data_IF_039472692670
#
_entry.id   IF_039472692670
#
_cell.length_a   1.000
_cell.length_b   1.000
_cell.length_c   1.000
_cell.angle_alpha   90.00
_cell.angle_beta   90.00
_cell.angle_gamma   90.00
#
_symmetry.space_group_name_H-M   'P 1'
#
loop_
_entity.id
_entity.type
_entity.pdbx_description
1 polymer ?
#
# COMPACT_ATOMS: atom_id res chain seq x y z
N UNK A 1 -63.37 97.24 2.81
CA UNK A 1 -62.35 97.20 4.20
C UNK A 1 -61.93 95.94 4.86
N UNK A 2 -61.46 94.81 4.11
CA UNK A 2 -61.37 93.73 5.68
C UNK A 2 -59.59 93.19 4.55
N UNK A 3 -58.41 93.37 5.04
CA UNK A 3 -57.28 92.34 4.94
C UNK A 3 -56.97 91.08 5.43
N UNK A 4 -56.42 90.53 4.43
CA UNK A 4 -56.70 89.04 4.69
C UNK A 4 -55.13 89.21 4.63
N UNK A 5 -54.98 88.09 6.04
CA UNK A 5 -53.52 87.92 6.07
C UNK A 5 -53.28 86.33 5.28
N UNK A 6 -52.19 86.05 4.80
CA UNK A 6 -51.64 85.07 4.26
C UNK A 6 -50.61 84.64 5.14
N UNK A 7 -50.90 83.09 5.73
CA UNK A 7 -49.71 82.38 6.54
C UNK A 7 -48.91 81.89 5.47
N UNK A 8 -47.97 81.95 5.76
CA UNK A 8 -46.95 81.12 4.85
C UNK A 8 -46.33 79.72 5.51
N UNK A 9 -46.71 78.71 5.00
CA UNK A 9 -46.30 77.32 6.31
C UNK A 9 -44.52 77.06 5.20
N UNK A 10 -44.13 77.24 5.64
CA UNK A 10 -42.68 76.42 5.45
C UNK A 10 -42.52 75.26 5.86
N UNK A 11 -42.53 74.21 4.49
CA UNK A 11 -42.07 72.62 5.14
C UNK A 11 -40.71 72.90 5.12
N UNK A 12 -40.15 71.95 5.87
CA UNK A 12 -38.47 71.67 5.92
C UNK A 12 -38.79 70.49 5.78
N UNK A 13 -38.18 70.01 4.91
CA UNK A 13 -38.05 68.53 4.33
C UNK A 13 -36.58 67.88 4.97
N UNK A 14 -36.52 67.19 5.92
CA UNK A 14 -35.94 66.61 6.58
C UNK A 14 -35.00 65.57 5.04
N UNK A 15 -33.99 65.53 4.50
CA UNK A 15 -33.64 64.52 3.87
C UNK A 15 -32.54 63.48 5.09
N UNK A 16 -33.25 62.25 5.18
CA UNK A 16 -32.87 61.20 5.73
C UNK A 16 -31.86 60.38 4.73
N UNK A 17 -30.13 60.78 4.37
CA UNK A 17 -28.87 60.59 3.64
C UNK A 17 -29.13 58.94 4.56
N UNK A 18 -29.72 57.54 4.11
CA UNK A 18 -29.18 56.55 3.91
C UNK A 18 -27.98 56.56 3.19
N UNK A 19 -26.65 55.70 4.05
CA UNK A 19 -25.77 55.59 3.39
C UNK A 19 -25.79 53.89 3.73
N UNK A 20 -25.50 53.84 2.06
CA UNK A 20 -25.44 52.31 1.93
C UNK A 20 -24.05 51.88 2.44
N UNK A 21 -23.82 51.23 3.68
CA UNK A 21 -22.70 50.82 3.90
C UNK A 21 -22.17 49.75 2.61
N UNK A 22 -21.25 50.41 1.46
CA UNK A 22 -20.90 49.16 0.57
C UNK A 22 -20.13 48.10 1.69
N UNK A 23 -20.14 47.02 0.52
CA UNK A 23 -19.41 45.80 0.95
C UNK A 23 -17.57 46.34 1.21
N UNK A 24 -17.37 45.79 2.83
CA UNK A 24 -15.92 46.30 3.18
C UNK A 24 -14.87 46.03 2.51
N UNK A 25 -13.62 45.98 2.36
CA UNK A 25 -13.09 45.53 1.72
C UNK A 25 -12.78 43.92 1.64
N UNK A 26 -12.81 42.78 1.07
CA UNK A 26 -12.81 41.63 0.80
C UNK A 26 -11.07 41.45 1.85
N UNK A 27 -11.24 40.76 3.47
CA UNK A 27 -10.55 40.84 3.87
C UNK A 27 -9.26 40.17 3.50
N UNK A 28 -8.44 40.30 3.67
CA UNK A 28 -6.66 39.57 3.38
C UNK A 28 -7.08 38.49 4.11
N UNK A 29 -6.68 37.32 2.95
CA UNK A 29 -6.83 36.00 3.71
C UNK A 29 -6.19 35.77 4.90
N UNK A 30 -6.69 35.67 6.05
CA UNK A 30 -5.58 35.68 7.38
C UNK A 30 -4.59 34.23 7.14
N UNK A 31 -3.03 34.36 7.49
CA UNK A 31 -1.96 34.00 7.37
C UNK A 31 -2.58 32.40 7.46
N UNK A 32 -1.87 31.25 7.13
CA UNK A 32 -2.49 29.80 7.72
C UNK A 32 -2.14 29.77 9.40
N UNK A 33 -3.03 28.82 10.01
CA UNK A 33 -2.22 28.55 11.37
C UNK A 33 -2.24 27.32 11.66
N UNK A 34 -1.65 26.20 12.42
CA UNK A 34 -1.71 25.22 13.10
C UNK A 34 -3.16 24.93 13.21
N UNK A 35 -3.95 25.33 14.01
CA UNK A 35 -4.71 24.98 14.56
C UNK A 35 -6.00 24.35 13.47
N UNK A 36 -6.56 25.78 13.05
CA UNK A 36 -7.11 26.11 11.84
C UNK A 36 -6.81 25.56 10.53
N UNK A 37 -5.63 25.31 9.58
CA UNK A 37 -5.68 24.85 8.25
C UNK A 37 -4.41 23.89 8.20
N UNK A 38 -3.88 23.90 9.53
CA UNK A 38 -2.77 22.59 9.26
C UNK A 38 -3.04 21.27 9.83
N UNK A 39 -3.65 21.56 10.80
CA UNK A 39 -3.88 19.99 11.95
C UNK A 39 -5.16 19.20 11.03
N UNK A 40 -6.35 19.81 10.23
CA UNK A 40 -6.74 19.37 9.60
C UNK A 40 -6.40 18.33 8.80
N UNK A 41 -5.33 18.96 8.21
CA UNK A 41 -4.38 18.39 7.15
C UNK A 41 -4.35 17.23 7.50
N UNK A 42 -2.93 17.11 8.47
CA UNK A 42 -2.13 16.37 9.10
C UNK A 42 -3.15 15.65 10.04
N UNK A 43 -4.53 15.15 10.81
CA UNK A 43 -5.37 14.52 10.99
C UNK A 43 -5.43 13.46 9.60
N UNK A 44 -6.13 14.11 8.94
CA UNK A 44 -6.57 13.31 7.91
C UNK A 44 -5.51 12.27 7.05
N UNK A 45 -4.34 13.03 6.74
CA UNK A 45 -3.17 12.52 6.18
C UNK A 45 -1.62 11.94 6.48
N UNK A 46 -1.36 11.98 7.63
CA UNK A 46 -0.48 12.30 8.38
C UNK A 46 -0.39 10.96 10.12
N UNK A 47 -1.43 11.21 10.60
CA UNK A 47 -1.47 10.71 11.99
C UNK A 47 -1.87 8.99 11.92
N UNK A 48 -2.33 8.88 11.01
CA UNK A 48 -2.06 7.31 10.95
C UNK A 48 -1.01 6.81 11.36
N UNK A 49 0.03 7.26 10.64
CA UNK A 49 1.46 6.55 10.79
C UNK A 49 2.25 7.52 11.69
N UNK A 50 2.04 8.88 11.69
CA UNK A 50 2.83 9.95 12.87
C UNK A 50 2.30 9.89 14.43
N UNK A 51 2.10 8.82 15.01
CA UNK A 51 1.72 9.18 16.27
C UNK A 51 2.13 8.05 17.27
N UNK A 52 2.30 8.32 18.89
CA UNK A 52 2.79 7.68 19.19
C UNK A 52 2.55 6.09 19.65
N UNK A 53 3.65 5.03 19.10
CA UNK A 53 3.32 3.57 19.05
C UNK A 53 2.75 3.08 17.62
N UNK A 54 3.38 4.02 16.95
CA UNK A 54 3.09 3.78 15.21
C UNK A 54 4.62 3.95 14.59
N UNK A 55 5.02 3.89 13.07
CA UNK A 55 5.94 3.43 12.55
C UNK A 55 6.97 4.92 12.63
N UNK A 56 6.22 5.83 12.32
CA UNK A 56 7.07 6.89 12.26
C UNK A 56 7.62 7.94 13.56
N UNK A 57 8.89 8.31 13.06
CA UNK A 57 9.72 8.60 14.70
C UNK A 57 9.19 9.51 15.25
N UNK A 58 7.79 10.78 15.22
CA UNK A 58 7.52 11.51 15.65
C UNK A 58 6.30 11.76 15.62
N UNK A 59 5.25 12.00 16.60
CA UNK A 59 4.33 12.20 16.52
C UNK A 59 3.83 13.91 15.88
N UNK A 60 2.39 13.45 15.45
CA UNK A 60 2.32 15.33 14.56
C UNK A 60 0.72 15.25 14.91
N UNK A 61 0.21 15.06 16.06
CA UNK A 61 -0.68 15.03 16.62
C UNK A 61 -1.14 16.82 17.40
N UNK A 62 -0.04 16.88 18.04
CA UNK A 62 0.00 18.54 18.88
C UNK A 62 0.87 19.54 17.92
N UNK A 63 0.54 20.69 18.16
CA UNK A 63 1.55 21.65 17.67
C UNK A 63 2.87 21.64 18.70
N UNK A 64 2.85 21.40 19.62
CA UNK A 64 4.48 21.19 20.18
C UNK A 64 5.30 19.99 19.64
N UNK A 65 4.63 18.82 19.43
CA UNK A 65 4.99 17.93 18.65
C UNK A 65 5.33 18.34 16.76
N UNK A 66 4.16 18.97 16.45
CA UNK A 66 4.09 19.32 14.89
C UNK A 66 5.83 20.49 14.85
N UNK A 67 5.49 21.63 15.29
CA UNK A 67 6.48 22.75 15.55
C UNK A 67 8.08 22.61 15.05
N UNK A 68 8.66 21.93 15.73
CA UNK A 68 10.19 21.21 16.11
C UNK A 68 10.57 21.20 13.95
N UNK A 69 9.85 20.54 13.86
CA UNK A 69 9.54 19.31 12.29
C UNK A 69 9.09 20.46 11.31
N UNK A 70 8.78 21.57 11.42
CA UNK A 70 7.57 22.28 10.50
C UNK A 70 8.27 22.85 9.20
N UNK A 71 9.80 22.78 9.43
CA UNK A 71 10.48 22.78 8.32
C UNK A 71 10.72 21.70 7.09
N UNK A 72 11.29 20.59 7.77
CA UNK A 72 11.43 18.96 7.20
C UNK A 72 9.87 18.67 6.89
N UNK A 73 8.55 19.09 7.47
CA UNK A 73 7.35 18.92 6.73
C UNK A 73 7.43 19.55 5.37
N UNK A 74 7.45 20.65 5.60
CA UNK A 74 7.53 21.42 4.06
C UNK A 74 8.20 20.43 2.89
N UNK A 75 9.58 20.58 3.61
CA UNK A 75 10.24 19.82 2.49
C UNK A 75 9.90 18.86 2.19
N UNK A 76 8.97 17.79 2.71
CA UNK A 76 9.11 16.27 2.24
C UNK A 76 7.97 16.29 1.68
N UNK A 77 6.31 17.13 2.14
CA UNK A 77 5.19 17.61 1.23
C UNK A 77 5.54 18.30 -0.30
N UNK A 78 6.61 19.17 0.20
CA UNK A 78 7.07 20.08 -1.53
C UNK A 78 7.18 19.02 -2.51
N UNK A 79 8.41 17.86 -2.02
CA UNK A 79 9.24 16.65 -2.85
C UNK A 79 7.97 15.69 -3.15
N UNK A 80 6.82 15.81 -2.27
CA UNK A 80 5.68 14.70 -2.67
C UNK A 80 6.64 13.17 -2.12
N UNK A 81 7.32 12.88 -1.37
CA UNK A 81 7.69 12.08 -0.09
C UNK A 81 6.75 11.62 1.21
N UNK A 82 6.15 12.33 1.33
CA UNK A 82 5.02 12.53 2.07
C UNK A 82 4.02 13.44 1.97
N UNK A 83 2.46 12.62 2.33
CA UNK A 83 2.70 11.25 2.56
C UNK A 83 2.88 10.35 2.02
N UNK A 84 3.50 8.94 2.02
CA UNK A 84 3.74 7.94 0.69
C UNK A 84 2.63 7.88 -0.26
N UNK A 85 2.59 8.36 -0.78
CA UNK A 85 1.63 8.32 -2.34
C UNK A 85 2.18 8.39 -3.77
N UNK A 86 2.05 6.90 -4.30
CA UNK A 86 3.22 7.14 -5.76
C UNK A 86 1.89 7.08 -6.98
N UNK A 87 0.62 7.20 -6.78
CA UNK A 87 -0.03 6.91 -7.80
C UNK A 87 -0.33 8.52 -8.33
N UNK A 88 -0.54 8.60 -9.65
CA UNK A 88 -0.78 9.50 -10.49
C UNK A 88 -2.23 10.34 -10.58
N UNK A 89 -2.65 11.13 -9.75
CA UNK A 89 -3.91 11.03 -9.83
C UNK A 89 -4.90 11.50 -11.07
N UNK A 90 -4.50 11.35 -12.25
CA UNK A 90 -4.83 11.53 -13.08
C UNK A 90 -5.61 10.16 -13.63
N UNK A 91 -5.05 8.96 -12.85
CA UNK A 91 -5.73 7.87 -13.51
C UNK A 91 -6.17 6.70 -12.09
N UNK A 92 -7.06 5.96 -12.23
CA UNK A 92 -7.53 5.32 -11.04
C UNK A 92 -8.51 6.13 -9.83
N UNK A 93 -9.53 5.40 -9.42
CA UNK A 93 -9.63 6.04 -8.09
C UNK A 93 -9.42 4.80 -6.64
N UNK A 94 -8.79 5.37 -5.50
CA UNK A 94 -8.28 4.51 -5.09
C UNK A 94 -8.72 4.78 -3.50
N UNK A 95 -9.55 3.82 -2.55
CA UNK A 95 -9.69 4.18 -1.39
C UNK A 95 -8.58 4.41 -0.36
N UNK A 96 -8.28 5.40 0.58
CA UNK A 96 -7.75 5.55 1.53
C UNK A 96 -6.30 6.57 0.79
N UNK A 97 -6.77 7.64 -0.37
CA UNK A 97 -6.00 8.22 -0.92
C UNK A 97 -5.46 9.44 0.12
N UNK A 98 -4.24 9.29 0.19
CA UNK A 98 -3.76 10.37 1.43
C UNK A 98 -2.87 11.22 0.94
N UNK A 99 -2.90 11.35 -0.58
CA UNK A 99 -1.89 12.60 -1.13
C UNK A 99 -2.45 13.55 -0.99
N UNK A 100 -1.55 14.91 -0.86
CA UNK A 100 -1.62 16.28 -0.61
C UNK A 100 -2.54 17.05 -1.94
N UNK A 101 -3.14 17.52 -1.92
CA UNK A 101 -3.53 18.63 -2.73
C UNK A 101 -2.58 19.59 -3.16
N UNK A 102 -2.81 20.05 -4.16
CA UNK A 102 -1.64 21.41 -4.44
C UNK A 102 -2.20 22.10 -3.30
N UNK A 103 -2.95 22.69 -3.06
CA UNK A 103 -4.08 23.94 -2.32
C UNK A 103 -3.68 23.31 -0.77
N UNK A 104 -3.41 22.24 -0.55
CA UNK A 104 -2.79 21.33 1.05
C UNK A 104 -1.59 21.84 0.92
N UNK A 105 -0.81 21.50 0.30
CA UNK A 105 0.62 21.67 0.26
C UNK A 105 0.82 23.60 0.21
N UNK A 106 0.28 23.92 -0.35
CA UNK A 106 0.48 25.62 -0.34
C UNK A 106 0.16 25.58 1.10
N UNK A 107 -0.75 24.94 1.91
CA UNK A 107 -1.19 25.89 2.89
C UNK A 107 -0.37 25.60 4.20
N UNK A 108 0.42 24.28 3.63
CA UNK A 108 1.74 24.06 4.75
C UNK A 108 2.59 24.58 4.34
N UNK A 109 2.99 25.00 3.12
CA UNK A 109 4.37 26.10 3.04
C UNK A 109 4.18 27.32 3.44
N UNK A 110 2.72 27.75 3.15
CA UNK A 110 2.89 29.45 3.54
C UNK A 110 2.81 29.21 5.35
N UNK A 111 2.09 28.12 5.94
CA UNK A 111 2.20 28.18 7.21
C UNK A 111 3.88 27.94 7.95
N UNK A 112 4.20 27.38 7.13
CA UNK A 112 5.68 27.50 7.97
C UNK A 112 6.43 28.74 7.28
N UNK A 113 6.87 29.11 6.02
CA UNK A 113 7.36 30.28 5.47
C UNK A 113 6.62 31.47 6.54
N UNK A 114 5.48 31.47 6.98
CA UNK A 114 5.21 32.68 8.37
C UNK A 114 5.71 32.30 9.36
N UNK A 115 6.14 31.28 9.52
CA UNK A 115 7.06 31.75 11.16
C UNK A 115 6.08 30.13 11.96
N UNK A 116 5.21 29.39 11.15
CA UNK A 116 3.98 28.48 11.71
C UNK A 116 3.69 28.75 13.49
N UNK A 117 3.10 29.51 12.81
CA UNK A 117 2.18 30.08 14.07
C UNK A 117 0.85 29.21 14.92
N UNK A 118 0.97 29.27 16.08
CA UNK A 118 -0.13 28.26 16.66
C UNK A 118 -1.35 28.09 16.39
N UNK A 119 -1.72 29.61 15.92
CA UNK A 119 -3.47 29.79 16.19
C UNK A 119 -4.23 29.96 17.35
N UNK A 120 -5.21 29.92 17.30
CA UNK A 120 -6.72 29.45 18.37
C UNK A 120 -6.65 27.94 18.03
N UNK A 121 -6.44 27.59 19.56
CA UNK A 121 -6.49 26.04 19.97
C UNK A 121 -8.08 25.83 20.40
N UNK A 122 -9.02 27.11 20.18
CA UNK A 122 -10.48 26.32 20.02
C UNK A 122 -10.91 26.38 18.75
N UNK A 123 -10.06 26.51 17.82
CA UNK A 123 -10.30 26.04 16.02
C UNK A 123 -9.61 24.36 15.59
N UNK A 124 -8.59 24.19 16.60
CA UNK A 124 -8.56 22.88 16.73
C UNK A 124 -9.32 21.99 16.36
N UNK A 125 -9.72 20.82 15.43
CA UNK A 125 -10.31 20.23 15.08
C UNK A 125 -9.77 18.64 15.96
N UNK A 126 -11.50 17.69 16.67
CA UNK A 126 -10.82 16.79 17.33
C UNK A 126 -9.70 15.87 16.48
N UNK A 127 -9.18 15.22 17.50
CA UNK A 127 -8.08 14.14 17.10
C UNK A 127 -8.60 12.54 16.91
N UNK A 128 -8.04 12.65 15.59
CA UNK A 128 -8.84 11.08 15.33
C UNK A 128 -8.68 9.79 16.38
N UNK A 129 -10.05 9.21 16.76
CA UNK A 129 -9.62 8.35 17.58
C UNK A 129 -9.11 6.72 16.70
N UNK A 130 -7.94 7.09 17.41
CA UNK A 130 -6.94 5.12 17.05
C UNK A 130 -7.05 3.99 17.87
N UNK A 131 -7.94 3.18 17.21
CA UNK A 131 -7.71 1.92 18.13
C UNK A 131 -6.32 1.35 18.35
N UNK A 132 -6.63 1.01 20.10
CA UNK A 132 -5.27 0.44 20.46
C UNK A 132 -5.68 -0.93 20.32
N UNK A 133 -4.49 -1.82 20.10
CA UNK A 133 -4.81 -2.96 19.54
C UNK A 133 -5.31 -3.28 18.10
N UNK A 134 -6.68 -4.24 17.82
CA UNK A 134 -6.96 -4.80 16.76
C UNK A 134 -7.75 -3.69 15.99
N UNK A 135 -7.86 -3.13 14.67
CA UNK A 135 -7.90 -1.66 14.39
C UNK A 135 -9.52 -2.29 13.90
N UNK A 136 -10.13 -3.17 13.31
CA UNK A 136 -11.28 -3.73 13.00
C UNK A 136 -12.43 -4.84 14.38
N UNK A 137 -11.86 -4.61 15.48
CA UNK A 137 -12.64 -5.52 16.35
C UNK A 137 -11.63 -6.50 16.87
N UNK A 138 -11.81 -7.26 18.17
CA UNK A 138 -11.13 -8.54 17.83
C UNK A 138 -11.35 -9.63 16.94
N UNK A 139 -9.75 -10.77 16.32
CA UNK A 139 -10.22 -11.36 15.52
C UNK A 139 -10.91 -12.91 16.28
N UNK A 140 -11.13 -13.68 15.15
CA UNK A 140 -12.15 -14.65 15.36
C UNK A 140 -10.94 -15.68 15.86
N UNK A 141 -9.65 -15.62 14.92
CA UNK A 141 -8.68 -15.96 15.62
C UNK A 141 -7.09 -15.28 15.73
N UNK A 142 -6.04 -15.56 16.26
CA UNK A 142 -5.04 -14.93 16.15
C UNK A 142 -3.81 -15.82 16.06
N UNK A 143 -2.63 -15.93 15.17
CA UNK A 143 -1.81 -16.67 14.96
C UNK A 143 -0.40 -16.10 15.44
N UNK A 144 0.30 -16.20 15.95
CA UNK A 144 1.61 -15.50 16.24
C UNK A 144 2.63 -16.44 15.64
N UNK A 145 3.78 -15.64 15.42
CA UNK A 145 4.82 -16.04 14.82
C UNK A 145 5.68 -17.06 16.08
N UNK A 146 6.31 -17.99 15.46
CA UNK A 146 6.40 -19.38 16.12
C UNK A 146 7.64 -19.17 17.21
N UNK A 147 8.47 -17.73 17.22
CA UNK A 147 9.78 -17.65 17.95
C UNK A 147 9.92 -15.98 18.29
N UNK A 148 10.19 -15.25 19.34
CA UNK A 148 11.35 -14.08 19.35
C UNK A 148 12.38 -14.06 18.24
N UNK A 149 12.06 -12.98 17.54
CA UNK A 149 13.08 -13.18 16.14
C UNK A 149 14.04 -12.16 16.56
N UNK A 150 15.31 -12.08 16.78
CA UNK A 150 16.27 -10.99 17.22
C UNK A 150 16.48 -10.08 16.38
N UNK A 151 16.55 -8.64 16.31
CA UNK A 151 17.01 -7.75 15.22
C UNK A 151 17.83 -7.32 15.89
N UNK A 152 19.13 -6.93 15.06
CA UNK A 152 20.22 -6.45 15.69
C UNK A 152 20.43 -5.13 15.61
N UNK A 153 21.17 -4.04 15.86
CA UNK A 153 20.90 -2.28 16.25
C UNK A 153 21.09 -2.03 14.43
N UNK A 154 22.13 -2.55 13.86
CA UNK A 154 22.51 -2.42 12.39
C UNK A 154 22.44 -3.47 11.76
N UNK A 155 23.02 -2.90 10.08
CA UNK A 155 23.34 -4.09 9.35
C UNK A 155 22.16 -4.34 8.41
N UNK A 156 22.16 -5.22 7.72
CA UNK A 156 21.41 -6.43 6.84
C UNK A 156 20.58 -7.13 7.35
N UNK A 157 19.39 -7.03 7.60
CA UNK A 157 18.49 -8.44 7.61
C UNK A 157 18.18 -9.06 6.79
N UNK A 158 18.50 -10.40 6.21
CA UNK A 158 17.81 -11.26 5.30
C UNK A 158 16.38 -11.55 5.54
N UNK A 159 15.68 -11.33 4.59
CA UNK A 159 14.13 -11.59 4.22
C UNK A 159 14.00 -13.00 4.47
N UNK A 160 13.51 -13.70 5.36
CA UNK A 160 13.32 -14.83 6.64
C UNK A 160 11.75 -14.77 6.52
N UNK A 161 11.57 -16.37 6.64
CA UNK A 161 10.28 -17.21 6.15
C UNK A 161 9.97 -18.02 7.74
N UNK A 162 8.41 -18.15 8.22
CA UNK A 162 8.88 -18.25 9.68
C UNK A 162 6.92 -19.22 9.23
N UNK A 163 7.30 -20.09 9.87
CA UNK A 163 6.43 -21.09 9.58
C UNK A 163 5.38 -21.54 10.76
N UNK A 164 4.33 -21.93 10.55
CA UNK A 164 3.43 -22.21 11.49
C UNK A 164 2.31 -22.96 11.15
N UNK A 165 1.91 -23.90 11.49
CA UNK A 165 1.08 -24.98 11.57
C UNK A 165 -0.72 -24.10 11.77
N UNK A 166 -1.31 -24.18 10.25
CA UNK A 166 -2.76 -23.33 10.28
C UNK A 166 -3.46 -24.30 11.66
N UNK A 167 -4.07 -23.81 12.82
CA UNK A 167 -5.04 -24.53 13.97
C UNK A 167 -5.94 -24.91 13.64
N UNK A 168 -6.64 -25.87 11.83
CA UNK A 168 -7.90 -25.60 11.70
C UNK A 168 -8.06 -27.48 11.32
N UNK A 169 -8.97 -27.64 11.50
CA UNK A 169 -9.34 -28.91 11.60
C UNK A 169 -9.99 -29.34 10.52
N UNK A 170 -11.02 -28.41 9.86
CA UNK A 170 -11.62 -28.20 8.77
C UNK A 170 -11.52 -27.09 7.36
N UNK A 171 -11.93 -27.05 6.93
CA UNK A 171 -11.63 -25.70 6.08
C UNK A 171 -12.04 -24.62 6.24
N UNK A 172 -11.38 -23.39 6.71
CA UNK A 172 -11.95 -22.21 6.79
C UNK A 172 -12.26 -21.43 5.81
N UNK A 173 -12.99 -20.02 5.91
CA UNK A 173 -13.17 -18.99 4.70
C UNK A 173 -13.02 -18.08 5.49
N UNK A 174 -11.72 -17.30 4.84
CA UNK A 174 -11.10 -15.74 5.59
C UNK A 174 -11.82 -14.64 4.91
N UNK A 175 -12.23 -13.74 5.90
CA UNK A 175 -13.36 -12.66 5.23
C UNK A 175 -12.48 -11.28 5.61
N UNK A 176 -11.61 -11.27 6.21
CA UNK A 176 -10.52 -10.14 6.45
C UNK A 176 -9.52 -10.50 7.16
N UNK A 177 -8.58 -9.71 7.31
CA UNK A 177 -7.37 -10.33 8.11
C UNK A 177 -6.64 -8.93 8.84
N UNK A 178 -5.35 -9.16 9.88
CA UNK A 178 -4.94 -7.88 10.09
C UNK A 178 -3.65 -8.81 10.95
N UNK A 179 -2.22 -7.86 10.52
CA UNK A 179 -1.27 -8.12 11.12
C UNK A 179 -0.67 -6.79 12.10
N UNK A 180 -0.23 -7.48 12.74
CA UNK A 180 -0.02 -6.37 13.93
C UNK A 180 1.27 -6.92 13.96
N UNK A 181 2.78 -5.98 13.96
CA UNK A 181 3.57 -5.92 14.45
C UNK A 181 3.96 -6.10 16.35
N UNK A 182 5.02 -7.14 16.65
CA UNK A 182 5.34 -7.50 18.13
C UNK A 182 6.05 -5.92 18.67
N UNK A 183 6.76 -5.54 17.46
CA UNK A 183 7.19 -4.28 17.93
C UNK A 183 7.54 -3.17 16.55
N UNK A 184 6.78 -2.55 17.09
CA UNK A 184 6.48 -1.05 16.19
C UNK A 184 8.42 -0.82 14.97
N UNK A 185 7.85 -0.06 13.95
CA UNK A 185 9.07 0.42 13.46
C UNK A 185 10.40 -0.61 13.11
N UNK A 186 9.61 -1.31 12.85
CA UNK A 186 11.26 -2.88 12.74
C UNK A 186 10.48 -3.50 11.56
N UNK A 187 9.55 -3.53 11.05
CA UNK A 187 9.09 -4.74 9.62
C UNK A 187 8.99 -3.45 8.68
N UNK A 188 9.99 -3.63 7.79
CA UNK A 188 9.53 -2.60 6.43
C UNK A 188 9.01 -3.17 6.10
N UNK A 189 8.59 -4.29 5.44
CA UNK A 189 7.27 -5.29 5.12
C UNK A 189 7.65 -6.72 5.04
N UNK A 190 5.93 -6.94 5.45
CA UNK A 190 5.77 -8.64 5.46
C UNK A 190 4.79 -9.18 4.38
N UNK A 191 5.07 -10.21 3.72
CA UNK A 191 4.01 -11.19 3.29
C UNK A 191 3.44 -12.26 3.79
N UNK A 192 2.35 -12.24 4.08
CA UNK A 192 1.50 -13.17 4.99
C UNK A 192 0.92 -14.16 3.45
N UNK A 193 1.22 -16.04 3.86
CA UNK A 193 1.22 -16.69 2.66
C UNK A 193 0.49 -18.17 3.06
N UNK A 194 -0.24 -19.18 2.47
CA UNK A 194 -0.54 -20.09 3.01
C UNK A 194 0.25 -20.82 2.63
N UNK A 195 0.35 -22.21 2.70
CA UNK A 195 0.93 -23.13 2.23
C UNK A 195 0.19 -24.44 2.69
N UNK A 196 -0.17 -25.31 1.49
CA UNK A 196 -1.35 -25.94 2.18
C UNK A 196 -0.56 -27.31 2.38
N UNK A 197 0.85 -28.00 1.72
CA UNK A 197 1.16 -28.80 3.08
C UNK A 197 2.98 -29.00 2.53
N UNK A 198 3.60 -29.82 3.49
CA UNK A 198 4.90 -30.11 3.31
C UNK A 198 5.52 -30.65 2.33
N UNK A 199 6.43 -30.64 1.82
CA UNK A 199 7.09 -31.90 0.84
C UNK A 199 7.07 -32.73 1.79
N UNK A 200 7.02 -33.82 0.91
CA UNK A 200 7.60 -35.60 1.72
C UNK A 200 9.05 -35.33 2.31
N UNK A 201 9.15 -36.08 3.29
CA UNK A 201 10.24 -36.06 4.39
C UNK A 201 10.47 -34.64 5.25
N UNK A 202 9.95 -33.86 4.60
CA UNK A 202 10.09 -32.48 5.09
C UNK A 202 9.42 -32.63 6.64
N UNK A 203 9.41 -31.43 7.65
CA UNK A 203 9.55 -31.61 8.92
C UNK A 203 9.46 -29.86 9.47
N UNK A 204 8.49 -29.66 9.94
CA UNK A 204 8.40 -28.02 10.47
C UNK A 204 9.18 -28.10 12.03
N UNK A 205 10.15 -27.29 12.47
CA UNK A 205 11.19 -27.41 13.35
C UNK A 205 11.50 -25.93 13.81
N UNK A 206 11.02 -25.30 14.96
CA UNK A 206 10.98 -23.79 15.14
C UNK A 206 10.65 -22.88 14.25
N UNK A 207 9.64 -23.21 13.83
CA UNK A 207 9.32 -21.89 12.78
C UNK A 207 9.80 -22.31 11.49
N UNK A 208 10.89 -23.28 10.70
CA UNK A 208 11.59 -23.64 9.72
C UNK A 208 10.89 -24.78 9.25
N UNK A 209 10.39 -24.72 8.30
CA UNK A 209 10.49 -26.02 7.35
C UNK A 209 12.25 -26.49 6.83
N UNK A 210 12.48 -27.77 7.52
CA UNK A 210 13.67 -28.54 6.72
C UNK A 210 13.35 -29.67 6.27
N UNK A 211 14.16 -29.65 5.24
CA UNK A 211 14.21 -31.12 4.21
C UNK A 211 14.88 -32.45 4.84
N UNK A 212 14.35 -33.77 4.10
CA UNK A 212 15.37 -34.80 4.62
C UNK A 212 16.52 -34.81 5.37
N UNK A 213 17.38 -33.93 4.82
CA UNK A 213 18.88 -33.84 5.00
C UNK A 213 18.96 -32.95 5.97
N UNK A 214 17.38 -31.84 6.83
CA UNK A 214 18.06 -31.21 7.76
C UNK A 214 18.77 -29.79 7.38
N UNK A 215 17.84 -29.48 6.61
CA UNK A 215 18.28 -28.29 5.44
C UNK A 215 17.00 -26.95 5.37
N UNK A 216 17.09 -26.11 5.70
CA UNK A 216 15.94 -25.12 5.87
C UNK A 216 15.51 -24.82 4.00
N UNK A 217 14.24 -24.75 4.09
CA UNK A 217 13.93 -24.77 2.82
C UNK A 217 12.94 -23.28 2.50
N UNK A 218 13.44 -22.31 1.94
CA UNK A 218 12.04 -21.09 1.69
C UNK A 218 11.01 -21.67 1.33
N UNK A 219 10.03 -20.81 1.42
CA UNK A 219 8.69 -20.64 0.95
C UNK A 219 8.88 -21.33 -0.68
N UNK A 220 9.58 -20.42 -1.33
CA UNK A 220 9.74 -21.04 -2.80
C UNK A 220 10.00 -22.60 -3.12
N UNK A 221 11.12 -22.93 -2.14
CA UNK A 221 11.64 -24.06 -2.11
C UNK A 221 10.61 -25.52 -2.00
N UNK A 222 9.87 -24.86 -0.86
CA UNK A 222 8.92 -25.78 -0.78
C UNK A 222 7.75 -25.88 -1.73
N UNK A 223 7.13 -24.75 -2.30
CA UNK A 223 6.43 -25.26 -3.77
C UNK A 223 6.61 -25.87 -4.33
N UNK A 224 8.28 -25.67 -4.94
CA UNK A 224 8.34 -26.51 -5.80
C UNK A 224 8.81 -27.64 -5.78
N UNK A 225 9.22 -28.10 -4.75
CA UNK A 225 8.87 -29.65 -4.37
C UNK A 225 7.81 -30.53 -4.16
N UNK A 226 6.51 -29.64 -3.85
CA UNK A 226 5.27 -29.77 -4.09
C UNK A 226 4.66 -30.02 -5.73
N UNK A 227 5.89 -29.65 -6.17
CA UNK A 227 5.48 -29.73 -7.85
C UNK A 227 4.86 -28.99 -8.46
N UNK A 228 5.02 -27.55 -8.06
CA UNK A 228 3.81 -26.81 -7.96
C UNK A 228 4.94 -25.37 -8.72
N UNK A 229 4.11 -24.34 -9.77
CA UNK A 229 4.88 -23.34 -9.62
C UNK A 229 4.48 -22.30 -8.56
N UNK A 230 6.02 -21.45 -8.05
CA UNK A 230 5.55 -20.50 -6.94
C UNK A 230 4.07 -19.54 -6.81
N UNK A 231 3.44 -19.63 -7.98
CA UNK A 231 2.33 -18.90 -8.06
C UNK A 231 1.22 -19.63 -7.92
N UNK A 232 0.79 -20.89 -7.62
CA UNK A 232 -0.36 -22.25 -7.97
C UNK A 232 -0.40 -22.62 -6.51
N UNK A 233 0.73 -23.35 -5.67
CA UNK A 233 0.50 -23.54 -4.13
C UNK A 233 0.81 -22.84 -3.17
N UNK A 234 1.26 -21.49 -3.36
CA UNK A 234 1.49 -20.34 -2.51
C UNK A 234 0.33 -19.76 -2.58
N UNK A 235 -0.27 -19.31 -1.95
CA UNK A 235 -1.84 -18.25 -1.62
C UNK A 235 -1.27 -17.04 -0.87
N UNK A 236 -1.10 -16.49 -1.62
CA UNK A 236 -1.00 -14.77 -0.89
C UNK A 236 -2.13 -14.63 0.29
N UNK A 237 -1.91 -14.13 1.36
CA UNK A 237 -2.92 -13.51 2.30
C UNK A 237 -3.15 -12.53 2.15
N UNK A 238 -1.77 -11.59 2.60
CA UNK A 238 -1.86 -10.34 2.54
C UNK A 238 -0.24 -9.43 2.41
N UNK A 239 0.20 -8.51 1.99
CA UNK A 239 1.07 -7.45 2.09
C UNK A 239 1.34 -6.70 3.45
N UNK A 240 2.05 -6.72 4.11
CA UNK A 240 1.68 -5.50 5.39
C UNK A 240 2.74 -4.63 4.89
N UNK A 241 2.83 -2.98 5.15
CA UNK A 241 3.45 -2.73 5.09
C UNK A 241 3.32 -1.19 6.08
N UNK A 242 3.97 -0.44 6.35
CA UNK A 242 3.49 0.79 7.85
C UNK A 242 2.65 1.44 6.95
N UNK A 243 1.99 1.51 8.37
CA UNK A 243 0.45 2.46 8.18
C UNK A 243 -0.41 1.33 7.34
N UNK A 244 -0.28 0.29 6.86
CA UNK A 244 -1.38 -0.74 6.17
C UNK A 244 -1.37 -2.23 6.79
N UNK A 245 -1.87 -2.41 7.95
CA UNK A 245 -1.62 -3.79 8.05
C UNK A 245 -2.99 -5.21 8.14
N UNK A 246 -4.31 -4.18 7.90
CA UNK A 246 -5.58 -4.72 7.49
C UNK A 246 -5.73 -4.70 6.35
N UNK A 247 -6.55 -6.09 6.08
CA UNK A 247 -7.19 -6.17 4.63
C UNK A 247 -8.65 -7.24 4.67
N UNK A 248 -9.78 -6.11 4.07
CA UNK A 248 -11.14 -6.92 4.22
C UNK A 248 -11.52 -7.04 2.67
N UNK A 249 -11.90 -8.46 2.58
CA UNK A 249 -12.19 -8.87 1.05
C UNK A 249 -14.14 -8.39 1.06
N UNK A 250 -14.55 -8.04 -0.24
CA UNK A 250 -15.57 -6.84 -0.73
C UNK A 250 -16.50 -8.61 -0.95
N UNK A 251 -17.43 -8.62 -0.63
CA UNK A 251 -19.11 -8.71 -1.59
C UNK A 251 -18.42 -10.49 -0.70
N UNK A 252 -18.76 -11.55 -1.91
CA UNK A 252 -18.64 -12.67 -1.19
C UNK A 252 -17.54 -13.37 -1.72
N UNK A 253 -16.39 -12.36 -2.14
CA UNK A 253 -14.87 -12.64 -1.85
C UNK A 253 -14.46 -13.31 -0.54
N UNK A 254 -13.15 -14.23 -0.49
CA UNK A 254 -12.97 -14.29 0.88
C UNK A 254 -11.28 -15.30 0.53
N UNK A 255 -10.60 -15.53 1.26
CA UNK A 255 -9.75 -16.64 1.06
C UNK A 255 -9.87 -17.99 1.54
N UNK A 256 -9.86 -18.85 0.71
CA UNK A 256 -9.87 -20.42 1.15
C UNK A 256 -8.68 -21.17 1.99
N UNK A 257 -8.92 -21.40 3.53
CA UNK A 257 -7.56 -21.76 4.18
C UNK A 257 -7.98 -23.10 4.61
N UNK A 258 -7.38 -23.89 3.80
CA UNK A 258 -7.86 -25.91 4.38
C UNK A 258 -7.23 -26.26 5.56
N UNK A 259 -7.40 -27.32 6.08
CA UNK A 259 -7.22 -27.79 6.85
C UNK A 259 -5.82 -28.57 6.95
N UNK A 260 -4.94 -28.39 7.80
CA UNK A 260 -3.83 -28.78 7.66
C UNK A 260 -2.33 -27.99 7.19
N UNK A 261 -2.89 -27.01 6.21
CA UNK A 261 -2.17 -26.13 5.51
C UNK A 261 -1.15 -25.20 7.03
N UNK A 262 -0.06 -24.31 6.18
CA UNK A 262 0.50 -23.53 7.09
C UNK A 262 0.43 -22.52 6.59
N UNK A 263 0.63 -21.20 7.90
CA UNK A 263 0.92 -20.14 7.52
C UNK A 263 1.98 -19.31 7.31
N UNK A 264 2.79 -18.93 6.63
CA UNK A 264 4.38 -18.23 6.21
C UNK A 264 4.27 -16.55 6.61
N UNK A 265 5.20 -16.08 8.05
CA UNK A 265 5.07 -14.90 7.87
C UNK A 265 6.56 -14.57 7.11
N UNK A 266 6.58 -14.12 5.69
CA UNK A 266 8.13 -13.90 5.51
C UNK A 266 7.81 -12.46 5.37
N UNK A 267 9.08 -12.09 6.71
CA UNK A 267 9.19 -11.30 6.97
C UNK A 267 10.60 -10.21 6.59
N UNK A 268 10.70 -9.12 6.30
CA UNK A 268 11.31 -7.86 6.16
C UNK A 268 11.91 -7.34 7.39
N UNK A 269 12.93 -6.82 7.59
CA UNK A 269 12.79 -6.17 8.97
C UNK A 269 14.47 -5.25 8.69
N UNK A 270 14.18 -3.99 9.44
CA UNK A 270 15.19 -2.70 9.17
C UNK A 270 15.70 -2.50 11.03
N UNK A 271 16.97 -2.43 10.60
CA UNK A 271 17.35 -1.97 12.48
C UNK A 271 17.11 -0.71 12.40
N UNK A 272 16.97 -0.68 13.53
CA UNK A 272 16.51 1.09 14.12
C UNK A 272 17.44 1.34 14.89
N UNK A 273 18.69 0.77 15.39
CA UNK A 273 20.06 1.56 15.96
C UNK A 273 19.71 1.00 17.54
N UNK A 274 18.97 0.31 17.64
CA UNK A 274 18.95 -0.02 18.80
C UNK A 274 18.57 -2.08 18.77
N UNK A 275 19.90 -2.54 19.61
CA UNK A 275 18.79 -3.92 19.25
C UNK A 275 17.58 -4.97 19.96
N UNK A 276 16.73 -4.82 19.10
CA UNK A 276 15.36 -5.72 19.50
C UNK A 276 14.67 -6.68 19.27
N UNK A 277 13.60 -7.32 19.55
CA UNK A 277 13.01 -8.43 18.93
C UNK A 277 11.76 -8.32 18.26
N UNK A 278 10.70 -9.00 17.51
CA UNK A 278 9.85 -9.26 17.20
C UNK A 278 9.19 -10.52 17.52
N UNK A 279 7.85 -10.73 17.52
CA UNK A 279 6.75 -11.54 17.24
C UNK A 279 5.60 -11.19 16.84
N UNK A 280 5.77 -11.20 15.38
CA UNK A 280 4.47 -10.33 14.68
C UNK A 280 3.37 -11.53 15.21
N UNK A 281 1.81 -10.71 14.89
CA UNK A 281 0.43 -11.72 15.16
C UNK A 281 -0.22 -11.23 13.65
N UNK A 282 -1.40 -12.09 13.54
CA UNK A 282 -1.96 -12.32 12.19
C UNK A 282 -3.34 -12.88 13.22
N UNK A 283 -4.13 -11.72 12.72
CA UNK A 283 -5.79 -11.60 13.04
C UNK A 283 -6.56 -12.07 12.20
N UNK A 284 -7.11 -13.09 11.96
CA UNK A 284 -8.29 -13.72 11.19
C UNK A 284 -9.51 -13.29 11.63
N UNK A 285 -10.36 -13.02 10.84
CA UNK A 285 -11.99 -12.88 10.49
C UNK A 285 -12.56 -13.64 9.85
N UNK A 286 -12.97 -14.48 10.16
CA UNK A 286 -13.85 -15.77 9.78
C UNK A 286 -15.24 -15.73 9.03
N UNK A 287 -15.97 -15.92 7.64
CA UNK A 287 -16.61 -16.07 7.61
C UNK A 287 -17.62 -16.94 8.17
N UNK A 288 -18.80 -16.80 8.99
CA UNK A 288 -19.50 -16.65 10.16
C UNK A 288 -20.90 -17.23 9.20
N UNK A 289 -21.85 -18.36 9.62
CA UNK A 289 -23.08 -19.00 9.52
C UNK A 289 -23.34 -18.93 7.39
N UNK A 290 -24.38 -17.79 7.49
CA UNK A 290 -24.62 -17.69 5.95
C UNK A 290 -24.01 -16.46 5.13
N UNK A 291 -22.69 -16.24 6.13
CA UNK A 291 -21.91 -15.84 5.61
C UNK A 291 -21.08 -16.08 3.69
N UNK A 292 -21.84 -16.02 2.75
CA UNK A 292 -20.95 -17.27 1.90
C UNK A 292 -19.75 -16.14 1.40
N UNK A 293 -18.80 -17.21 0.81
CA UNK A 293 -17.46 -17.21 0.28
C UNK A 293 -17.77 -17.85 -1.33
N UNK A 294 -18.49 -16.94 -2.22
CA UNK A 294 -18.59 -17.20 -3.49
C UNK A 294 -17.26 -17.54 -4.39
N UNK A 295 -16.23 -16.67 -4.41
CA UNK A 295 -14.99 -16.28 -5.11
C UNK A 295 -13.49 -16.43 -4.31
N UNK A 296 -12.83 -17.06 -4.56
CA UNK A 296 -11.29 -17.24 -4.15
C UNK A 296 -10.65 -15.64 -4.74
N UNK A 297 -10.03 -15.42 -3.62
CA UNK A 297 -9.11 -13.72 -3.89
C UNK A 297 -7.68 -14.65 -4.60
N UNK A 298 -7.65 -13.86 -5.84
CA UNK A 298 -6.11 -14.27 -5.94
C UNK A 298 -5.45 -13.06 -6.48
N UNK A 299 -3.71 -12.58 -6.15
CA UNK A 299 -3.38 -12.06 -6.16
C UNK A 299 -2.19 -11.61 -7.46
N UNK A 300 -3.17 -12.60 -8.46
CA UNK A 300 -2.32 -12.03 -10.02
C UNK A 300 -3.30 -12.16 -11.33
N UNK A 301 -3.17 -12.00 -12.18
CA UNK A 301 -3.28 -11.70 -13.70
C UNK A 301 -3.39 -13.15 -13.97
N UNK A 302 -2.23 -13.43 -13.59
CA UNK A 302 -2.23 -15.19 -14.38
C UNK A 302 -3.35 -16.33 -13.87
N UNK A 303 -3.93 -15.99 -12.68
CA UNK A 303 -5.19 -16.79 -12.45
C UNK A 303 -5.77 -16.49 -13.28
N UNK A 304 -6.31 -15.40 -14.50
CA UNK A 304 -7.17 -15.64 -15.28
C UNK A 304 -6.52 -15.72 -16.41
N UNK A 305 -5.44 -16.35 -16.79
CA UNK A 305 -4.94 -16.62 -17.95
C UNK A 305 -3.13 -15.98 -18.42
N UNK A 306 -2.98 -16.81 -19.66
CA UNK A 306 -1.35 -16.11 -19.76
C UNK A 306 -0.65 -15.09 -19.92
N UNK A 307 0.33 -14.95 -19.21
CA UNK A 307 1.68 -13.58 -19.31
C UNK A 307 2.51 -13.56 -20.13
N UNK A 308 2.31 -12.82 -21.14
CA UNK A 308 3.32 -12.87 -21.76
C UNK A 308 5.12 -11.71 -21.29
N UNK A 309 5.75 -11.42 -21.65
CA UNK A 309 6.93 -10.63 -21.11
C UNK A 309 7.60 -10.61 -22.23
N UNK A 310 8.05 -9.35 -22.45
CA UNK A 310 8.45 -8.72 -23.71
C UNK A 310 10.00 -7.37 -22.75
N UNK A 311 10.99 -7.49 -22.62
CA UNK A 311 12.30 -6.60 -22.53
C UNK A 311 13.05 -6.37 -23.27
N UNK A 312 13.33 -5.12 -23.30
CA UNK A 312 14.49 -4.36 -24.31
C UNK A 312 13.13 -4.76 -25.82
N UNK A 313 12.12 -4.75 -25.96
CA UNK A 313 11.60 -5.14 -27.30
C UNK A 313 11.63 -6.24 -27.64
N UNK A 314 11.89 -7.38 -26.80
CA UNK A 314 12.30 -8.44 -27.12
C UNK A 314 11.02 -9.98 -26.15
N UNK A 315 10.67 -10.69 -27.39
CA UNK A 315 9.58 -11.35 -26.06
C UNK A 315 10.48 -12.74 -25.35
N UNK A 316 10.02 -13.00 -24.41
CA UNK A 316 10.41 -13.72 -23.48
C UNK A 316 9.42 -14.77 -23.04
N UNK A 317 9.69 -16.18 -23.03
CA UNK A 317 9.10 -16.62 -21.98
C UNK A 317 9.79 -17.12 -20.86
N UNK A 318 9.30 -17.00 -19.43
CA UNK A 318 10.08 -17.31 -18.40
C UNK A 318 9.79 -18.80 -18.57
N UNK A 319 11.76 -19.13 -18.63
CA UNK A 319 12.03 -20.73 -18.31
C UNK A 319 12.23 -21.02 -16.90
N UNK A 320 11.67 -22.18 -16.36
CA UNK A 320 11.89 -23.01 -15.06
C UNK A 320 13.27 -22.47 -14.93
N UNK A 321 13.90 -22.04 -13.81
CA UNK A 321 15.39 -21.96 -13.35
C UNK A 321 15.95 -22.79 -12.53
N UNK A 322 16.81 -23.50 -12.82
CA UNK A 322 17.49 -24.23 -11.96
C UNK A 322 17.43 -24.40 -10.57
N UNK A 323 17.57 -25.85 -9.82
CA UNK A 323 17.74 -25.81 -8.18
C UNK A 323 18.59 -24.48 -8.41
N UNK A 324 18.31 -23.79 -6.99
CA UNK A 324 18.71 -22.86 -6.63
C UNK A 324 18.49 -21.28 -6.88
N UNK A 325 17.56 -21.47 -7.66
CA UNK A 325 16.85 -20.15 -8.04
C UNK A 325 15.80 -19.41 -7.93
N UNK A 326 15.83 -18.58 -6.51
CA UNK A 326 14.92 -18.11 -5.77
C UNK A 326 13.96 -16.72 -6.32
N UNK A 327 14.50 -16.34 -7.48
CA UNK A 327 13.31 -15.28 -8.44
C UNK A 327 11.76 -16.08 -9.13
N UNK A 328 11.11 -15.19 -8.57
CA UNK A 328 9.65 -15.72 -9.29
C UNK A 328 9.86 -15.31 -10.65
N UNK A 329 10.69 -14.85 -11.78
CA UNK A 329 10.77 -14.80 -13.29
C UNK A 329 11.70 -14.77 -13.37
N UNK A 330 12.28 -15.90 -14.51
CA UNK A 330 13.67 -15.68 -14.92
C UNK A 330 13.88 -14.72 -16.51
N UNK A 331 13.85 -13.41 -16.65
CA UNK A 331 14.25 -12.53 -17.39
C UNK A 331 15.46 -11.81 -17.61
N UNK A 332 16.26 -11.91 -18.59
CA UNK A 332 16.88 -10.96 -18.83
C UNK A 332 17.95 -10.35 -17.57
N UNK A 333 19.20 -10.42 -16.87
CA UNK A 333 19.53 -9.62 -16.07
C UNK A 333 19.76 -8.32 -16.59
N UNK A 334 19.31 -7.04 -15.37
CA UNK A 334 19.27 -5.61 -15.69
C UNK A 334 21.05 -5.19 -16.12
N UNK A 335 21.02 -4.68 -17.09
CA UNK A 335 22.91 -4.51 -17.12
C UNK A 335 23.83 -3.56 -15.93
N UNK A 336 24.76 -3.09 -15.94
CA UNK A 336 25.52 -2.42 -15.21
C UNK A 336 25.26 -0.88 -16.20
N UNK A 337 24.96 -0.32 -14.56
CA UNK A 337 24.59 1.62 -15.39
C UNK A 337 22.95 1.77 -16.10
N UNK A 338 22.21 0.85 -16.46
CA UNK A 338 20.89 0.88 -17.19
C UNK A 338 20.17 2.08 -16.73
N UNK A 339 19.84 3.15 -17.37
CA UNK A 339 19.31 4.06 -16.37
C UNK A 339 17.66 4.04 -16.54
N UNK A 340 16.69 3.15 -17.48
CA UNK A 340 15.54 2.74 -18.21
C UNK A 340 15.72 1.41 -18.71
N UNK A 341 16.25 0.43 -18.22
CA UNK A 341 15.91 -0.98 -18.49
C UNK A 341 14.12 -1.09 -18.24
N UNK A 342 13.17 -1.65 -19.12
CA UNK A 342 12.00 -1.56 -19.61
C UNK A 342 12.23 -3.22 -19.69
N UNK A 343 10.86 -3.46 -18.70
CA UNK A 343 10.03 -4.90 -18.46
C UNK A 343 8.59 -4.43 -19.12
N UNK A 344 7.61 -5.21 -19.49
CA UNK A 344 6.51 -5.26 -19.85
C UNK A 344 5.84 -6.66 -19.39
N UNK A 345 4.76 -6.82 -18.83
CA UNK A 345 4.18 -8.10 -19.22
C UNK A 345 3.10 -7.87 -19.49
N UNK A 346 2.33 -8.64 -20.55
CA UNK A 346 0.77 -8.49 -21.30
C UNK A 346 0.10 -9.83 -20.49
N UNK A 347 -0.70 -9.57 -19.48
CA UNK A 347 -1.68 -10.78 -19.24
C UNK A 347 -2.85 -10.76 -20.05
N UNK A 348 -3.13 -11.93 -20.68
CA UNK A 348 -4.17 -12.17 -21.66
C UNK A 348 -5.55 -12.62 -20.91
N UNK A 349 -6.81 -11.94 -20.72
CA UNK A 349 -7.67 -12.55 -19.30
C UNK A 349 -8.66 -13.56 -20.46
N UNK A 350 -8.49 -14.88 -20.48
CA UNK A 350 -9.05 -15.89 -20.61
C UNK A 350 -10.57 -15.86 -20.03
N UNK A 351 -10.60 -15.44 -18.31
CA UNK A 351 -11.42 -15.71 -17.90
C UNK A 351 -12.22 -14.42 -17.46
N UNK A 352 -13.29 -14.19 -17.32
CA UNK A 352 -14.01 -12.55 -16.64
C UNK A 352 -13.27 -12.36 -15.36
N UNK A 353 -12.76 -11.31 -14.67
CA UNK A 353 -12.39 -11.36 -13.32
C UNK A 353 -12.77 -9.79 -13.19
N UNK A 354 -13.11 -9.69 -11.43
CA UNK A 354 -13.44 -8.62 -10.75
C UNK A 354 -12.04 -8.02 -10.07
N UNK A 355 -12.01 -6.67 -10.89
CA UNK A 355 -10.25 -6.20 -9.77
C UNK A 355 -10.69 -5.42 -8.75
N UNK A 356 -9.95 -5.51 -7.90
CA UNK A 356 -10.12 -5.02 -6.58
C UNK A 356 -8.98 -4.02 -5.96
N UNK A 357 -7.69 -4.39 -7.01
CA UNK A 357 -7.56 -3.84 -6.28
C UNK A 357 -5.61 -3.75 -7.21
N UNK A 358 -4.59 -3.06 -7.06
CA UNK A 358 -3.16 -3.24 -7.74
C UNK A 358 -2.23 -3.08 -6.56
N UNK A 359 -1.12 -3.66 -6.56
CA UNK A 359 0.28 -3.29 -6.12
C UNK A 359 1.68 -3.81 -6.85
N UNK A 360 2.21 -2.32 -7.31
CA UNK A 360 3.56 -2.22 -8.03
C UNK A 360 4.34 -2.60 -6.97
N UNK A 361 5.33 -4.37 -7.32
CA UNK A 361 6.17 -4.34 -6.02
C UNK A 361 7.74 -4.79 -6.99
N UNK A 362 8.51 -3.46 -6.95
CA UNK A 362 9.91 -3.99 -7.20
C UNK A 362 10.74 -3.51 -6.30
N UNK A 363 11.82 -4.00 -6.17
CA UNK A 363 13.21 -3.72 -5.25
C UNK A 363 13.69 -2.48 -5.43
N UNK A 364 15.10 -2.16 -5.03
CA UNK A 364 16.21 -0.92 -4.79
C UNK A 364 15.86 0.21 -6.40
N UNK A 365 15.90 -0.93 -7.48
CA UNK A 365 16.07 -0.43 -8.97
C UNK A 365 15.19 -0.14 -9.26
N UNK A 366 14.03 0.03 -9.21
CA UNK A 366 11.99 0.03 -9.63
C UNK A 366 12.31 1.78 -9.85
N UNK A 367 11.87 2.38 -10.97
CA UNK A 367 11.53 3.41 -11.24
C UNK A 367 10.11 3.67 -11.49
N UNK A 368 9.56 3.33 -12.38
CA UNK A 368 8.19 3.00 -12.25
C UNK A 368 7.31 1.99 -12.67
N UNK A 369 6.25 2.03 -12.40
CA UNK A 369 5.04 0.88 -12.63
C UNK A 369 4.07 1.37 -13.29
N UNK A 370 3.39 1.27 -14.44
CA UNK A 370 1.77 1.47 -15.43
C UNK A 370 1.54 -0.10 -15.69
N UNK A 371 0.31 0.24 -15.38
CA UNK A 371 -0.94 -0.72 -15.70
C UNK A 371 -2.14 -0.24 -16.85
N UNK A 372 -1.95 -0.87 -17.47
CA UNK A 372 -3.15 -0.31 -19.25
C UNK A 372 -4.22 -1.29 -19.18
N UNK A 373 -5.38 -1.38 -18.90
CA UNK A 373 -6.61 -2.23 -19.54
C UNK A 373 -6.73 -1.93 -20.94
N UNK A 374 -6.95 -3.01 -22.06
CA UNK A 374 -7.20 -3.00 -23.17
C UNK A 374 -8.26 -4.05 -23.19
N UNK A 375 -9.43 -3.41 -23.39
CA UNK A 375 -10.16 -4.37 -24.00
C UNK A 375 -10.67 -4.71 -25.11
N UNK A 376 -11.86 -5.83 -25.47
CA UNK A 376 -11.65 -6.68 -26.66
C UNK A 376 -12.06 -5.84 -27.82
N UNK A 377 -13.26 -5.10 -27.77
CA UNK A 377 -13.36 -3.60 -28.55
C UNK A 377 -12.05 -2.56 -28.86
N UNK A 378 -10.96 -2.98 -28.09
CA UNK A 378 -10.00 -1.81 -28.64
C UNK A 378 -9.92 -0.63 -27.15
N UNK A 379 -10.84 -0.57 -26.73
CA UNK A 379 -10.57 0.61 -25.62
C UNK A 379 -9.85 0.25 -25.06
N UNK A 380 -9.17 1.68 -24.62
CA UNK A 380 -8.06 1.92 -23.61
C UNK A 380 -8.07 2.40 -22.30
N UNK A 381 -7.84 2.09 -21.19
CA UNK A 381 -7.58 2.54 -19.94
C UNK A 381 -7.01 2.66 -19.13
N UNK A 382 -6.23 3.56 -18.65
CA UNK A 382 -4.53 3.07 -17.08
C UNK A 382 -5.06 3.14 -15.86
N UNK A 383 -4.92 1.90 -15.80
CA UNK A 383 -6.06 1.35 -14.17
C UNK A 383 -4.99 1.80 -13.38
N UNK A 384 -3.68 2.17 -13.31
CA UNK A 384 -2.83 2.31 -12.17
C UNK A 384 -1.85 2.89 -13.17
N UNK A 385 -0.75 4.26 -12.64
CA UNK A 385 0.26 4.89 -12.85
C UNK A 385 1.11 5.08 -11.63
N UNK A 386 2.34 4.63 -11.08
CA UNK A 386 3.19 4.78 -10.25
C UNK A 386 4.21 5.46 -11.00
N UNK A 387 4.50 6.96 -11.23
CA UNK A 387 5.88 7.32 -12.76
C UNK A 387 6.79 7.30 -11.70
N UNK A 388 6.79 7.53 -10.15
CA UNK A 388 7.98 7.42 -9.26
C UNK A 388 7.49 6.57 -7.87
N UNK A 389 8.57 5.19 -8.73
CA UNK A 389 8.23 4.13 -7.60
C UNK A 389 9.05 4.71 -6.43
N UNK A 390 8.84 4.14 -5.42
CA UNK A 390 9.65 4.20 -3.84
C UNK A 390 9.37 2.56 -3.22
N UNK A 391 10.84 2.15 -3.32
CA UNK A 391 10.95 0.53 -2.62
C UNK A 391 10.72 0.92 -1.03
N UNK A 392 11.10 2.10 -0.54
CA UNK A 392 10.47 2.04 1.07
C UNK A 392 8.68 2.13 1.17
N UNK A 393 7.50 2.59 0.13
CA UNK A 393 6.42 2.61 -0.10
C UNK A 393 5.62 1.35 -1.14
N UNK A 394 5.55 0.47 -0.83
CA UNK A 394 4.84 -0.70 -1.55
C UNK A 394 3.46 -0.49 -1.34
N UNK A 395 3.03 -0.18 -1.77
CA UNK A 395 1.36 0.60 -1.26
C UNK A 395 0.72 -0.51 -2.78
N UNK A 396 -0.50 -0.84 -1.81
CA UNK A 396 -1.26 -1.58 -2.65
C UNK A 396 -2.29 -0.23 -2.92
N UNK A 397 -2.54 -0.01 -4.21
CA UNK A 397 -4.07 0.44 -4.73
C UNK A 397 -5.57 0.05 -4.72
N UNK A 398 -5.72 0.39 -3.67
CA UNK A 398 -7.49 -0.54 -3.55
C UNK A 398 -8.24 0.27 -4.44
N UNK A 399 -9.02 0.14 -5.44
CA UNK A 399 -10.17 0.66 -6.47
C UNK A 399 -11.16 0.64 -5.27
N UNK A 400 -11.47 2.62 -5.60
CA UNK A 400 -12.51 2.52 -4.91
C UNK A 400 -14.11 1.91 -5.59
N UNK A 401 -13.99 1.46 -6.15
CA UNK A 401 -15.44 0.58 -6.71
C UNK A 401 -14.52 -0.49 -7.82
N UNK A 402 -14.66 -2.00 -7.14
CA UNK A 402 -14.41 -2.90 -8.39
C UNK A 402 -14.91 -3.07 -9.84
N UNK A 403 -13.95 -3.20 -10.32
CA UNK A 403 -14.12 -3.33 -11.62
C UNK A 403 -14.10 -4.44 -12.15
N UNK A 404 -14.75 -4.59 -12.89
CA UNK A 404 -15.47 -6.02 -14.06
C UNK A 404 -14.45 -5.68 -15.38
N UNK A 405 -13.54 -6.98 -15.36
CA UNK A 405 -12.64 -6.88 -16.83
C UNK A 405 -13.15 -8.13 -17.79
N UNK A 406 -13.68 -7.90 -18.74
CA UNK A 406 -14.57 -8.94 -19.42
C UNK A 406 -13.02 -10.00 -20.27
N UNK A 407 -13.38 -11.00 -20.21
CA UNK A 407 -12.97 -12.02 -21.13
C UNK A 407 -12.45 -11.68 -22.36
N UNK A 408 -11.35 -11.87 -22.97
CA UNK A 408 -10.33 -11.07 -24.23
C UNK A 408 -9.51 -10.18 -23.87
N UNK A 409 -10.18 -9.38 -23.06
CA UNK A 409 -9.04 -8.64 -22.52
C UNK A 409 -7.74 -8.40 -22.11
N UNK A 410 -6.51 -7.24 -21.93
CA UNK A 410 -4.88 -7.42 -22.07
C UNK A 410 -5.39 -6.66 -20.62
N UNK A 411 -4.11 -6.71 -20.09
CA UNK A 411 -3.89 -6.07 -19.14
C UNK A 411 -2.28 -5.91 -19.28
N UNK A 412 -1.35 -4.75 -20.04
CA UNK A 412 -0.31 -4.11 -20.18
C UNK A 412 0.22 -3.51 -19.04
N UNK A 413 1.56 -3.89 -18.19
CA UNK A 413 2.48 -3.20 -17.46
C UNK A 413 3.62 -3.07 -17.98
N UNK A 414 3.81 -2.38 -18.11
CA UNK A 414 5.02 -1.29 -18.27
C UNK A 414 5.87 -0.60 -17.28
N UNK A 415 6.90 -1.31 -16.90
CA UNK A 415 7.95 -1.39 -15.81
C UNK A 415 9.21 -0.56 -16.38
N UNK A 416 9.91 0.21 -15.24
CA UNK A 416 11.18 0.50 -15.72
C UNK A 416 12.11 0.65 -14.39
N UNK A 417 12.77 0.63 -14.41
CA UNK A 417 14.60 0.13 -13.63
C UNK A 417 15.42 0.72 -13.93
N UNK A 418 15.73 1.15 -12.87
CA UNK A 418 16.96 2.08 -13.09
C UNK A 418 18.75 1.80 -12.16
N UNK A 419 19.45 1.02 -12.78
CA UNK A 419 20.62 0.32 -12.19
C UNK A 419 21.85 1.49 -12.48
N UNK A 420 21.47 2.85 -12.47
CA UNK A 420 22.30 3.61 -13.14
C UNK A 420 22.78 4.42 -11.52
N UNK A 421 23.95 5.29 -11.90
CA UNK A 421 24.92 6.28 -10.30
C UNK A 421 23.43 7.31 -9.57
N UNK A 422 22.17 7.93 -11.27
CA UNK A 422 21.23 8.52 -10.52
C UNK A 422 20.66 8.36 -9.30
N UNK A 423 20.40 6.63 -9.56
CA UNK A 423 19.39 6.09 -8.81
C UNK A 423 20.11 5.99 -7.22
N UNK A 424 19.68 6.66 -6.45
CA UNK A 424 20.06 7.37 -4.88
C UNK A 424 20.28 6.01 -4.01
N UNK A 425 19.18 5.07 -4.44
CA UNK A 425 18.61 3.89 -3.59
C UNK A 425 19.63 2.72 -3.89
N UNK A 426 20.13 2.69 -4.97
CA UNK A 426 20.67 1.77 -5.85
C UNK A 426 22.63 1.36 -5.29
N UNK A 427 22.47 0.29 -4.55
CA UNK A 427 23.83 0.23 -3.85
C UNK A 427 25.37 -0.52 -4.51
N UNK A 428 25.01 -0.54 -6.14
CA UNK A 428 26.04 -1.20 -6.63
C UNK A 428 25.43 -0.86 -8.44
N UNK A 429 25.72 0.07 -8.51
CA UNK A 429 25.13 0.48 -10.01
C UNK A 429 26.50 -0.30 -11.15
N UNK A 430 27.61 -0.43 -11.19
CA UNK A 430 28.75 -1.01 -11.92
C UNK A 430 28.25 -2.84 -11.65
N UNK A 431 27.27 -3.38 -11.56
CA UNK A 431 27.14 -4.89 -10.75
C UNK A 431 26.09 -5.01 -12.12
N UNK A 432 26.10 -5.93 -13.03
CA UNK A 432 24.85 -6.82 -13.28
C UNK A 432 23.52 -7.36 -12.33
N UNK A 433 22.62 -6.92 -12.43
CA UNK A 433 21.49 -6.88 -11.51
C UNK A 433 20.62 -8.74 -11.33
N UNK A 434 20.78 -9.40 -10.82
CA UNK A 434 20.03 -10.69 -11.20
C UNK A 434 18.51 -10.38 -10.70
N UNK A 435 17.29 -11.46 -10.60
CA UNK A 435 16.18 -11.12 -10.34
C UNK A 435 16.22 -12.51 -8.90
N UNK A 436 15.93 -12.05 -7.86
CA UNK A 436 16.02 -13.10 -6.80
C UNK A 436 14.85 -12.33 -5.72
N UNK A 437 14.34 -12.79 -4.22
CA UNK A 437 13.93 -12.09 -3.31
C UNK A 437 14.64 -11.40 -2.41
N UNK A 438 15.82 -11.42 -2.88
CA UNK A 438 16.74 -10.57 -1.72
C UNK A 438 16.51 -8.99 -2.37
N UNK A 439 16.50 -8.04 -1.66
CA UNK A 439 16.20 -6.18 -1.82
C UNK A 439 17.60 -6.03 -2.77
N UNK A 440 18.28 -6.46 -2.54
CA UNK A 440 20.07 -6.43 -2.92
C UNK A 440 19.99 -6.65 -4.33
N UNK A 441 19.33 -7.86 -4.65
CA UNK A 441 18.69 -7.99 -6.29
C UNK A 441 17.41 -7.50 -6.58
N UNK A 442 16.54 -8.05 -7.86
CA UNK A 442 16.08 -7.06 -8.26
C UNK A 442 14.13 -8.20 -8.66
N UNK A 443 13.36 -7.98 -7.95
CA UNK A 443 12.29 -8.89 -8.53
C UNK A 443 11.33 -7.67 -9.46
N UNK A 444 10.20 -8.22 -10.11
CA UNK A 444 9.71 -8.01 -11.24
C UNK A 444 8.04 -8.28 -10.85
N UNK A 445 7.09 -7.90 -9.51
CA UNK A 445 5.85 -8.56 -9.42
C UNK A 445 4.81 -7.67 -9.45
N UNK A 446 4.10 -7.62 -10.56
CA UNK A 446 3.45 -6.62 -10.80
C UNK A 446 1.57 -7.71 -10.08
N UNK A 447 1.87 -6.74 -9.04
CA UNK A 447 0.52 -7.90 -8.45
C UNK A 447 -1.13 -7.16 -8.68
N UNK A 448 -2.30 -7.80 -8.73
CA UNK A 448 -3.47 -7.53 -8.59
C UNK A 448 -4.18 -8.51 -7.87
N UNK A 449 -4.87 -7.79 -7.46
CA UNK A 449 -6.08 -8.33 -6.47
C UNK A 449 -7.35 -8.57 -7.42
N UNK A 450 -7.46 -9.87 -7.89
CA UNK A 450 -9.12 -10.63 -8.53
C UNK A 450 -9.78 -11.27 -8.00
N UNK A 451 -11.01 -11.78 -8.25
CA UNK A 451 -11.82 -13.06 -8.28
C UNK A 451 -11.36 -13.46 -9.89
N UNK A 452 -11.97 -14.77 -9.91
CA UNK A 452 -12.09 -15.13 -11.52
C UNK A 452 -13.52 -15.53 -11.41
N UNK A 453 -14.79 -14.88 -12.09
CA UNK A 453 -15.89 -14.67 -11.77
C UNK A 453 -16.83 -16.00 -12.25
N UNK A 454 -16.17 -16.71 -12.90
CA UNK A 454 -16.36 -18.22 -13.46
C UNK A 454 -15.90 -19.10 -12.92
N UNK A 455 -15.50 -18.69 -11.78
CA UNK A 455 -15.24 -20.12 -10.90
C UNK A 455 -15.40 -19.69 -9.23
N UNK A 456 -16.54 -20.31 -8.90
CA UNK A 456 -17.35 -20.37 -7.65
C UNK A 456 -17.01 -21.22 -6.73
N UNK A 457 -16.37 -21.30 -5.54
CA UNK A 457 -16.52 -22.03 -4.21
C UNK A 457 -17.70 -22.63 -4.00
N UNK A 458 -19.06 -22.19 -4.02
CA UNK A 458 -19.97 -22.79 -3.99
C UNK A 458 -20.75 -23.98 -4.39
N UNK A 459 -19.55 -24.25 -5.46
CA UNK A 459 -20.16 -25.53 -6.31
C UNK A 459 -19.50 -26.77 -5.80
N UNK A 460 -19.40 -27.07 -4.71
CA UNK A 460 -18.42 -28.01 -3.67
C UNK A 460 -19.17 -28.46 -2.54
#
# INVERSE_FOLDING_TARGET
>A
MKRAAVLLLSFVLFSTAHTLAGPGPAGVPSAPTFARDVAPILYASCVGCHRPGEVAPMSLISYDDVRPWAKSIRAKVTSREMPPWGADPKYGKFKDDRSLTPEQVETIVKWVDGGAPRGDLAALPRVPEVATGWSHGEPDLVIEMPIDFAIPAEGEVPITDFFVKAPFTHDVYVKALEVRPGTAGVIHHAGLYVIDRLPDGAKLVNGRIVNADGKEMTRNQVARANGGTSTQEIQKLLSYVPGRGYEQYQDDAGQLIKAGSYIDFYMHYTPTGTPTTDRSRLGLYLAKGDQAVGHQIYHSFSAAGPTTYIVEGKEYTPQKRGQGDEGSVNLPNIPPYAENFKVVSVHTIREPVTLYGLTPHLHLRGKSMRYTLTLPDGGEEVLLDVPRYDFNWQLYYELETPKHIPAGSKVTVVTLFDNSPKNKYNPAPEKEVWWSEQSWDEMYAPQARITVDSRSLKQH
#
